data_IF_160810876458
#
_entry.id   IF_160810876458
#
_cell.length_a   1.000
_cell.length_b   1.000
_cell.length_c   1.000
_cell.angle_alpha   90.00
_cell.angle_beta   90.00
_cell.angle_gamma   90.00
#
_symmetry.space_group_name_H-M   'P 1'
#
loop_
_entity.id
_entity.type
_entity.pdbx_description
1 polymer ?
#
# COMPACT_ATOMS: atom_id res chain seq x y z
N UNK A 1 -9.51 -6.67 -17.45
CA UNK A 1 -9.07 -6.26 -15.95
C UNK A 1 -7.77 -5.58 -16.14
N UNK A 2 -7.63 -4.24 -16.60
CA UNK A 2 -6.74 -3.61 -16.79
C UNK A 2 -5.96 -3.27 -15.63
N UNK A 3 -4.53 -3.42 -16.25
CA UNK A 3 -3.09 -3.34 -15.36
C UNK A 3 -3.11 -2.31 -15.36
N UNK A 4 -3.24 -0.79 -14.67
CA UNK A 4 -2.69 -0.24 -14.42
C UNK A 4 -1.38 -0.28 -14.58
N UNK A 5 -0.18 0.57 -15.20
CA UNK A 5 1.03 0.33 -15.92
C UNK A 5 1.89 0.90 -14.04
N UNK A 6 1.61 0.29 -13.18
CA UNK A 6 2.29 0.63 -11.92
C UNK A 6 3.75 0.18 -11.61
N UNK A 7 4.49 0.74 -12.52
CA UNK A 7 6.30 0.73 -12.09
C UNK A 7 6.79 0.15 -11.31
N UNK A 8 7.15 -1.08 -11.16
CA UNK A 8 7.70 -1.97 -10.22
C UNK A 8 9.12 -1.94 -10.94
N UNK A 9 9.80 -2.24 -9.90
CA UNK A 9 10.99 -2.38 -9.99
C UNK A 9 11.60 -3.56 -11.11
N UNK A 10 10.68 -4.48 -11.33
CA UNK A 10 10.60 -5.81 -11.78
C UNK A 10 10.37 -5.13 -13.66
N UNK A 11 9.80 -4.12 -13.69
CA UNK A 11 8.78 -3.41 -14.90
C UNK A 11 10.03 -2.29 -15.20
N UNK A 12 10.77 -2.01 -15.00
CA UNK A 12 11.35 -0.58 -15.45
C UNK A 12 11.45 0.39 -14.85
N UNK A 13 10.25 0.34 -13.44
CA UNK A 13 10.03 1.83 -12.61
C UNK A 13 11.48 2.57 -12.30
N UNK A 14 11.66 3.43 -12.48
CA UNK A 14 13.10 4.25 -11.85
C UNK A 14 12.77 4.95 -11.34
N UNK A 15 13.14 4.41 -9.57
CA UNK A 15 12.70 5.31 -8.27
C UNK A 15 14.18 6.45 -8.20
N UNK A 16 13.41 7.48 -7.59
CA UNK A 16 14.14 8.94 -7.99
C UNK A 16 14.41 8.95 -6.48
N UNK A 17 15.12 9.17 -5.43
CA UNK A 17 15.20 10.60 -4.50
C UNK A 17 14.21 11.79 -4.37
N UNK A 18 13.11 12.15 -4.27
CA UNK A 18 12.52 13.13 -4.10
C UNK A 18 11.98 13.85 -3.08
N UNK A 19 12.92 13.53 -2.10
CA UNK A 19 12.81 14.63 -0.51
C UNK A 19 12.51 16.33 -0.52
N UNK A 20 13.72 16.84 -1.72
CA UNK A 20 13.79 17.95 -2.19
C UNK A 20 12.66 18.74 -2.87
N UNK A 21 11.05 17.83 -2.91
CA UNK A 21 10.36 18.65 -3.50
C UNK A 21 9.44 18.35 -2.01
N UNK A 22 9.62 18.31 -0.92
CA UNK A 22 8.76 17.75 0.52
C UNK A 22 8.91 19.38 0.97
N UNK A 23 7.56 20.27 1.41
CA UNK A 23 8.25 21.42 1.40
C UNK A 23 6.59 21.38 2.78
N UNK A 24 6.46 22.68 3.53
CA UNK A 24 5.20 22.47 4.81
C UNK A 24 4.54 22.35 4.23
N UNK A 25 3.57 23.19 3.06
CA UNK A 25 1.98 23.31 2.65
C UNK A 25 1.98 21.62 2.33
N UNK A 26 2.95 20.66 1.69
CA UNK A 26 2.91 19.40 1.34
C UNK A 26 2.78 18.49 2.72
N UNK A 27 3.46 18.91 3.57
CA UNK A 27 3.31 18.19 4.49
C UNK A 27 2.19 18.78 5.89
N UNK A 28 1.69 19.29 5.90
CA UNK A 28 0.50 20.37 6.84
C UNK A 28 -0.98 19.44 5.88
N UNK A 29 -0.75 19.22 3.98
CA UNK A 29 -1.89 18.43 3.53
C UNK A 29 -2.24 17.11 3.98
N UNK A 30 -1.28 16.32 4.50
CA UNK A 30 -0.82 15.13 4.36
C UNK A 30 -1.12 14.63 5.49
N UNK A 31 -0.74 15.37 6.50
CA UNK A 31 -0.83 15.64 8.21
C UNK A 31 -2.56 15.69 8.48
N UNK A 32 -3.61 16.33 7.89
CA UNK A 32 -4.33 16.76 7.70
C UNK A 32 -5.36 14.80 6.87
N UNK A 33 -4.77 14.68 5.91
CA UNK A 33 -5.04 13.87 5.68
C UNK A 33 -5.02 12.13 6.83
N UNK A 34 -4.35 12.17 7.31
CA UNK A 34 -3.43 11.20 8.46
C UNK A 34 -5.02 11.34 9.57
N UNK A 35 -4.22 12.57 10.03
CA UNK A 35 -5.53 12.73 10.87
C UNK A 35 -7.32 12.71 10.86
N UNK A 36 -7.50 12.61 9.38
CA UNK A 36 -8.76 12.36 9.18
C UNK A 36 -9.12 10.60 9.32
N UNK A 37 -7.91 9.78 9.64
CA UNK A 37 -8.30 8.22 9.83
C UNK A 37 -7.73 7.80 11.08
N UNK A 38 -8.94 7.94 11.70
CA UNK A 38 -9.22 6.72 13.24
C UNK A 38 -7.78 6.02 13.16
N UNK A 39 -6.97 6.02 14.65
CA UNK A 39 -6.08 5.23 14.73
C UNK A 39 -5.25 4.46 13.52
N UNK A 40 -4.97 5.77 12.82
CA UNK A 40 -3.63 5.95 11.62
C UNK A 40 -2.55 6.45 12.50
N UNK A 41 -1.83 5.48 12.75
CA UNK A 41 -0.29 6.23 13.58
C UNK A 41 1.25 6.13 12.44
N UNK A 42 0.76 5.17 11.26
CA UNK A 42 1.88 4.97 10.72
C UNK A 42 1.48 4.36 9.60
N UNK A 43 2.33 5.04 8.09
CA UNK A 43 1.93 4.53 7.07
C UNK A 43 2.23 5.33 5.79
N UNK A 44 2.55 4.27 4.34
CA UNK A 44 3.18 5.60 3.14
C UNK A 44 2.06 5.29 2.52
N UNK A 45 1.68 6.60 1.60
CA UNK A 45 0.86 7.14 0.78
C UNK A 45 1.70 7.13 -0.39
N UNK A 46 0.85 6.26 -1.45
CA UNK A 46 1.01 5.78 -3.36
C UNK A 46 0.62 6.84 -3.95
N UNK A 47 1.12 8.33 -4.01
CA UNK A 47 0.03 8.86 -4.82
C UNK A 47 0.53 9.31 -6.07
N UNK A 48 -0.64 9.43 -6.93
CA UNK A 48 -0.45 9.72 -8.12
C UNK A 48 -0.34 11.38 -8.46
N UNK A 49 0.28 12.42 -9.24
CA UNK A 49 0.25 13.36 -9.82
C UNK A 49 0.67 14.11 -10.91
N UNK A 50 0.26 14.88 -11.52
CA UNK A 50 0.96 15.65 -12.50
C UNK A 50 1.88 16.51 -12.75
N UNK A 51 1.60 17.06 -11.79
CA UNK A 51 2.61 18.89 -11.56
C UNK A 51 3.33 18.29 -9.75
N UNK A 52 5.00 18.56 -10.30
CA UNK A 52 5.41 18.35 -8.92
C UNK A 52 5.44 19.74 -8.11
N UNK A 53 5.29 21.29 -9.11
CA UNK A 53 5.01 22.28 -8.07
C UNK A 53 3.65 22.19 -8.05
N UNK A 54 2.50 21.62 -8.14
CA UNK A 54 1.19 21.47 -7.77
C UNK A 54 1.43 20.70 -6.57
N UNK A 55 2.07 19.11 -6.32
CA UNK A 55 2.24 19.03 -5.35
C UNK A 55 2.91 19.52 -4.68
N UNK A 56 3.54 20.16 -4.81
CA UNK A 56 4.76 21.10 -3.63
C UNK A 56 3.55 21.99 -2.65
N UNK A 57 2.32 22.15 -3.50
CA UNK A 57 1.87 23.15 -2.71
C UNK A 57 0.49 22.55 -2.03
N UNK A 58 0.76 20.69 -2.24
CA UNK A 58 -0.30 20.40 -1.42
C UNK A 58 -1.44 19.88 -2.51
N UNK A 59 -1.63 19.76 -3.61
CA UNK A 59 -2.68 20.15 -4.58
C UNK A 59 -2.38 18.94 -5.72
N UNK A 60 -3.64 19.21 -6.05
CA UNK A 60 -3.48 18.01 -7.74
C UNK A 60 -2.77 16.55 -8.20
N UNK A 61 -2.97 16.03 -6.30
CA UNK A 61 -2.70 14.55 -6.41
C UNK A 61 -4.10 13.44 -6.26
N UNK A 62 -3.41 12.40 -6.34
CA UNK A 62 -4.66 11.43 -5.99
C UNK A 62 -3.84 9.92 -5.09
N UNK A 63 -4.72 9.85 -3.87
CA UNK A 63 -3.69 8.69 -3.26
C UNK A 63 -4.46 7.41 -3.84
N UNK A 64 -3.17 6.35 -4.18
CA UNK A 64 -3.44 5.40 -5.03
C UNK A 64 -3.53 4.44 -4.03
N UNK A 65 -2.94 4.17 -3.11
CA UNK A 65 -2.64 3.24 -2.08
C UNK A 65 -2.14 3.91 -0.50
N UNK A 66 -2.91 3.24 0.04
CA UNK A 66 -1.95 3.59 1.86
C UNK A 66 -1.83 2.55 2.27
N UNK A 67 -0.43 2.80 2.62
CA UNK A 67 0.21 1.10 2.69
C UNK A 67 0.73 1.46 4.40
N UNK A 68 0.08 0.32 5.57
CA UNK A 68 0.24 0.41 6.77
C UNK A 68 1.53 -0.05 7.48
N UNK A 69 1.11 -0.57 8.67
CA UNK A 69 2.68 -1.53 8.80
C UNK A 69 3.58 -2.61 8.41
N UNK A 70 2.42 -2.98 7.03
CA UNK A 70 3.03 -4.03 6.06
C UNK A 70 3.36 -3.63 5.00
N UNK A 71 3.83 -2.57 4.75
CA UNK A 71 4.17 -1.91 3.54
C UNK A 71 5.23 -2.35 3.00
N UNK A 72 5.89 -2.81 2.31
CA UNK A 72 7.78 -2.57 2.08
C UNK A 72 8.05 -1.71 2.63
N UNK A 73 8.94 -1.77 2.91
CA UNK A 73 10.42 -0.88 3.24
C UNK A 73 11.39 -0.78 1.80
N UNK A 74 10.28 -0.01 0.90
CA UNK A 74 10.72 -0.08 -0.65
C UNK A 74 11.73 1.48 -0.52
N UNK A 75 12.18 2.32 0.52
CA UNK A 75 13.84 2.88 0.75
C UNK A 75 14.73 2.13 1.23
N UNK A 76 14.79 0.77 1.25
CA UNK A 76 16.03 -0.37 1.93
C UNK A 76 16.29 -0.89 0.95
N UNK A 77 15.71 -1.05 -0.76
CA UNK A 77 16.39 -1.46 -1.60
C UNK A 77 17.20 -0.25 -2.58
N UNK A 78 17.33 0.98 -2.21
CA UNK A 78 18.20 1.46 -3.06
C UNK A 78 19.48 0.44 -3.27
N UNK A 79 20.02 0.17 -4.00
CA UNK A 79 21.11 -0.19 -4.68
C UNK A 79 22.47 0.55 -3.85
N UNK A 80 22.41 1.34 -3.80
CA UNK A 80 23.64 2.59 -3.89
C UNK A 80 23.32 2.60 -2.20
N UNK A 81 22.46 2.05 -1.46
CA UNK A 81 22.69 2.49 -0.03
C UNK A 81 23.67 0.98 0.64
N UNK A 82 24.84 1.24 1.82
CA UNK A 82 25.49 0.03 2.31
C UNK A 82 24.82 -0.45 2.77
N UNK A 83 24.72 -2.01 3.22
CA UNK A 83 23.85 -2.86 3.85
C UNK A 83 23.73 -2.32 5.26
N UNK A 84 25.09 -2.14 5.69
CA UNK A 84 24.67 -1.42 7.62
C UNK A 84 23.68 -0.14 7.77
N UNK A 85 23.36 0.81 6.44
CA UNK A 85 22.74 1.43 6.43
C UNK A 85 21.52 1.01 5.95
N UNK A 86 21.05 0.14 5.31
CA UNK A 86 19.78 -0.59 5.27
C UNK A 86 19.42 -1.39 6.50
N UNK A 87 20.16 -1.72 7.04
CA UNK A 87 19.84 -3.15 8.43
C UNK A 87 19.28 -1.58 9.50
N UNK A 88 19.69 -0.60 9.95
CA UNK A 88 20.10 0.78 10.51
C UNK A 88 18.56 1.37 10.28
N UNK A 89 17.85 1.17 9.10
CA UNK A 89 16.83 1.82 8.53
C UNK A 89 15.82 0.54 8.91
N UNK A 90 15.78 -0.43 9.11
CA UNK A 90 14.60 -1.31 9.39
C UNK A 90 14.72 -1.65 11.00
N UNK A 91 16.30 -1.69 11.87
CA UNK A 91 15.64 -1.67 13.30
C UNK A 91 14.85 -0.01 13.89
N UNK A 92 15.13 1.10 13.11
CA UNK A 92 14.77 2.09 13.53
C UNK A 92 13.27 2.24 13.02
N UNK A 93 12.64 2.16 12.03
CA UNK A 93 11.22 1.49 11.62
C UNK A 93 10.59 0.30 12.70
N UNK A 94 11.19 -0.64 12.89
CA UNK A 94 10.87 -1.56 13.74
C UNK A 94 10.50 -1.20 15.15
N UNK A 95 11.57 -0.38 16.10
CA UNK A 95 11.23 0.22 17.09
C UNK A 95 10.14 1.24 17.10
N UNK A 96 9.88 2.17 15.96
CA UNK A 96 9.14 2.77 16.14
C UNK A 96 7.78 2.37 15.98
N UNK A 97 7.47 1.60 15.63
CA UNK A 97 6.01 0.47 15.27
C UNK A 97 5.75 -0.46 16.81
N UNK A 98 7.25 -0.68 17.63
CA UNK A 98 7.09 -1.25 18.63
C UNK A 98 6.70 -0.18 19.92
N UNK A 99 6.92 1.01 19.61
CA UNK A 99 6.74 1.77 20.75
C UNK A 99 5.18 2.08 20.38
N UNK A 100 4.51 2.68 19.18
CA UNK A 100 3.04 2.70 19.01
C UNK A 100 2.34 1.72 19.28
N UNK A 101 3.00 0.38 19.22
CA UNK A 101 2.57 -0.80 20.01
C UNK A 101 2.37 -0.59 21.45
N UNK A 102 3.65 -0.57 21.84
CA UNK A 102 3.07 0.11 23.28
C UNK A 102 2.81 0.84 23.75
N UNK A 103 2.10 1.65 23.08
CA UNK A 103 1.45 2.71 23.15
C UNK A 103 -0.22 2.31 23.10
N UNK A 104 -0.48 1.86 22.19
CA UNK A 104 -1.74 1.19 21.93
C UNK A 104 -2.26 0.14 22.82
N UNK A 105 -1.57 -0.53 23.37
CA UNK A 105 -1.25 -1.24 24.68
C UNK A 105 -2.04 -0.70 25.93
N UNK A 106 -1.04 0.55 26.25
CA UNK A 106 -1.56 1.38 26.91
C UNK A 106 -2.70 1.80 27.33
N UNK A 107 -2.97 2.51 26.17
CA UNK A 107 -4.33 2.31 25.65
C UNK A 107 -5.77 1.57 25.61
N UNK A 108 -5.03 0.51 26.08
CA UNK A 108 -6.22 -0.75 26.51
C UNK A 108 -6.19 -1.18 24.54
N UNK A 109 -5.63 -1.67 23.63
CA UNK A 109 -5.68 -2.59 22.69
C UNK A 109 -4.91 -3.75 23.30
N UNK A 110 -5.22 -4.87 22.97
CA UNK A 110 -4.60 -6.35 22.91
C UNK A 110 -4.71 -6.97 21.59
N UNK A 111 -2.85 -6.91 21.61
CA UNK A 111 -2.48 -7.93 19.97
C UNK A 111 -3.51 -9.08 20.24
N UNK A 112 -2.86 -9.70 19.13
CA UNK A 112 -3.77 -11.03 18.52
C UNK A 112 -2.84 -12.16 19.72
N UNK A 113 -3.69 -12.74 19.96
CA UNK A 113 -3.13 -14.11 20.99
C UNK A 113 -1.96 -14.67 19.86
N UNK A 114 -0.72 -15.55 20.82
CA UNK A 114 0.16 -16.07 19.40
C UNK A 114 -0.57 -17.35 19.08
N UNK A 115 -1.40 -18.00 19.85
CA UNK A 115 -1.93 -19.21 19.33
C UNK A 115 -3.12 -18.59 17.78
N UNK A 116 -3.95 -17.34 18.16
CA UNK A 116 -5.13 -16.93 17.16
C UNK A 116 -3.85 -16.54 15.77
N UNK A 117 -3.14 -16.28 16.25
CA UNK A 117 -1.97 -15.81 15.43
C UNK A 117 -1.22 -16.80 14.39
N UNK A 118 -0.86 -18.16 15.11
CA UNK A 118 -0.47 -18.97 14.32
C UNK A 118 -1.23 -19.55 13.60
N UNK A 119 -2.64 -20.06 14.26
CA UNK A 119 -3.84 -20.38 13.67
C UNK A 119 -4.18 -19.70 12.09
N UNK A 120 -4.41 -17.95 12.40
CA UNK A 120 -4.05 -17.02 11.19
C UNK A 120 -3.43 -17.18 10.06
N UNK A 121 -2.24 -17.55 10.50
CA UNK A 121 -1.34 -17.87 9.60
C UNK A 121 -1.18 -19.39 8.71
N UNK A 122 -1.39 -20.35 9.48
CA UNK A 122 -1.55 -21.47 9.25
C UNK A 122 -2.83 -21.33 8.16
N UNK A 123 -3.75 -20.76 8.33
CA UNK A 123 -5.10 -20.85 7.52
C UNK A 123 -4.63 -20.23 5.96
N UNK A 124 -4.24 -19.13 6.65
CA UNK A 124 -3.68 -17.97 5.23
C UNK A 124 -2.58 -18.90 4.65
N UNK A 125 -1.52 -19.99 5.00
CA UNK A 125 -0.90 -21.09 4.14
C UNK A 125 -2.13 -22.10 3.40
N UNK A 126 -3.09 -22.41 4.15
CA UNK A 126 -3.95 -23.56 3.47
C UNK A 126 -4.67 -23.01 2.22
N UNK A 127 -4.92 -21.64 2.28
CA UNK A 127 -5.89 -20.97 1.40
C UNK A 127 -4.53 -20.36 -0.01
N UNK A 128 -3.66 -19.96 -0.34
CA UNK A 128 -2.44 -19.96 -0.72
C UNK A 128 -2.61 -21.06 -1.81
N UNK A 129 -2.21 -22.59 -0.80
CA UNK A 129 -1.73 -24.22 -1.23
C UNK A 129 -3.76 -24.13 -2.30
N UNK A 130 -5.41 -23.47 -2.16
CA UNK A 130 -6.13 -23.96 -2.50
C UNK A 130 -6.20 -23.16 -4.04
N UNK A 131 -5.45 -22.02 -4.32
CA UNK A 131 -5.34 -21.50 -5.53
C UNK A 131 -4.56 -22.60 -6.19
N UNK A 132 -5.49 -23.24 -6.98
CA UNK A 132 -4.83 -24.26 -8.50
C UNK A 132 -4.35 -23.29 -9.56
N UNK A 133 -3.87 -23.39 -10.40
CA UNK A 133 -3.73 -22.74 -11.92
C UNK A 133 -4.97 -23.36 -12.71
N UNK A 134 -5.85 -22.30 -12.49
CA UNK A 134 -7.31 -22.46 -13.39
C UNK A 134 -6.37 -22.29 -15.09
N UNK A 135 -6.05 -23.15 -15.61
CA UNK A 135 -5.63 -23.28 -17.05
C UNK A 135 -6.67 -24.04 -17.68
N UNK A 136 -7.96 -23.75 -17.05
CA UNK A 136 -9.07 -24.25 -18.29
C UNK A 136 -10.14 -23.06 -17.93
N UNK A 137 -10.20 -22.11 -18.46
CA UNK A 137 -11.89 -21.31 -18.79
C UNK A 137 -11.35 -20.68 -20.27
N UNK A 138 -10.64 -22.04 -20.90
CA UNK A 138 -10.88 -21.17 -22.38
C UNK A 138 -12.20 -21.64 -23.59
N UNK A 139 -12.96 -20.17 -23.76
CA UNK A 139 -14.10 -20.70 -24.37
C UNK A 139 -15.61 -20.40 -23.78
N UNK A 140 -15.74 -19.41 -23.97
CA UNK A 140 -17.51 -18.89 -23.94
C UNK A 140 -16.87 -17.33 -24.73
N UNK A 141 -16.78 -17.40 -25.90
CA UNK A 141 -17.17 -16.07 -26.68
C UNK A 141 -18.48 -15.71 -27.29
N UNK A 142 -18.26 -14.50 -26.37
CA UNK A 142 -19.87 -13.67 -26.37
C UNK A 142 -19.71 -12.87 -27.69
N UNK A 143 -20.17 -13.47 -28.65
CA UNK A 143 -20.49 -12.86 -29.81
C UNK A 143 -22.01 -11.74 -29.73
N UNK A 144 -21.64 -10.28 -30.31
CA UNK A 144 -22.96 -9.69 -29.82
C UNK A 144 -23.96 -9.20 -30.85
N UNK A 145 -24.95 -9.36 -30.56
CA UNK A 145 -26.42 -8.67 -30.72
C UNK A 145 -27.16 -8.70 -29.84
N UNK A 146 -28.54 -8.44 -29.21
CA UNK A 146 -29.01 -7.46 -29.96
C UNK A 146 -30.44 -6.90 -29.29
N UNK A 147 -30.33 -4.74 -29.84
CA UNK A 147 -31.23 -4.16 -29.45
C UNK A 147 -33.05 -4.94 -29.19
N UNK A 148 -33.27 -4.50 -28.08
CA UNK A 148 -35.09 -4.97 -28.20
C UNK A 148 -35.77 -4.45 -26.89
N UNK A 149 -36.23 -3.12 -27.21
CA UNK A 149 -37.39 -2.64 -26.33
C UNK A 149 -38.98 -3.07 -27.21
N UNK A 150 -40.12 -3.78 -26.60
CA UNK A 150 -40.61 -3.10 -26.22
C UNK A 150 -41.93 -3.53 -25.07
N UNK A 151 -42.69 -2.32 -24.07
CA UNK A 151 -43.82 -2.76 -24.04
C UNK A 151 -44.44 -2.80 -22.36
N UNK A 152 -44.57 -1.52 -21.91
CA UNK A 152 -45.95 -1.54 -21.27
C UNK A 152 -46.52 -2.83 -20.31
N UNK A 153 -46.90 -2.97 -19.19
CA UNK A 153 -47.86 -2.82 -18.44
C UNK A 153 -47.83 -2.66 -16.90
#
# INVERSE_FOLDING_TARGET
>A
MQIAFISNQRAGGLYRDAHRYITAALQDRFDRIAHSMPEFHYGRFDIRFESTEALMRGNDFSIIEINGIGGEAIDAWDPELPVMETYRRLFAQQRLLFRIGDSNRRRGFKPMGSYKFLAFLVRRAGSFAACRPQTECCGAVASPASIGSPGLH
#
